data_IF_055118189263
#
_entry.id   IF_055118189263
#
_cell.length_a   1.000
_cell.length_b   1.000
_cell.length_c   1.000
_cell.angle_alpha   90.00
_cell.angle_beta   90.00
_cell.angle_gamma   90.00
#
_symmetry.space_group_name_H-M   'P 1'
#
loop_
_entity.id
_entity.type
_entity.pdbx_description
1 polymer ?
#
# COMPACT_ATOMS: atom_id res chain seq x y z
N UNK A 1 -7.61 -12.86 42.63
CA UNK A 1 -7.88 -12.31 41.64
C UNK A 1 -6.15 -12.58 40.36
N UNK A 2 -5.99 -13.27 39.68
CA UNK A 2 -4.85 -13.72 39.27
C UNK A 2 -4.65 -13.45 38.08
N UNK A 3 -3.47 -12.56 38.33
CA UNK A 3 -2.92 -11.95 37.16
C UNK A 3 -2.15 -12.76 36.00
N UNK A 4 -2.65 -13.46 34.99
CA UNK A 4 -1.73 -14.07 34.18
C UNK A 4 -0.92 -13.59 33.52
N UNK A 5 0.46 -13.70 33.76
CA UNK A 5 1.57 -13.18 33.70
C UNK A 5 1.58 -13.68 31.82
N UNK A 6 1.43 -12.94 31.08
CA UNK A 6 1.69 -13.12 30.01
C UNK A 6 3.32 -13.42 29.82
N UNK A 7 3.84 -14.68 29.54
CA UNK A 7 4.91 -15.03 28.82
C UNK A 7 5.81 -14.20 27.88
N UNK A 8 6.91 -13.71 28.08
CA UNK A 8 7.43 -12.58 26.75
C UNK A 8 7.75 -13.30 25.99
N UNK A 9 7.75 -13.07 24.46
CA UNK A 9 7.95 -13.46 23.45
C UNK A 9 9.04 -14.14 23.08
N UNK A 10 9.90 -14.82 23.05
CA UNK A 10 11.35 -16.04 23.37
C UNK A 10 12.19 -15.22 22.02
N UNK A 11 13.50 -14.50 22.14
CA UNK A 11 13.91 -13.98 21.42
C UNK A 11 14.01 -14.45 19.85
N UNK A 12 14.01 -15.87 19.63
CA UNK A 12 13.82 -16.18 18.29
C UNK A 12 12.32 -16.50 17.61
N UNK A 13 11.76 -15.94 18.80
CA UNK A 13 9.67 -15.50 18.27
C UNK A 13 9.98 -14.36 17.82
N UNK A 14 10.47 -13.10 18.25
CA UNK A 14 10.39 -11.96 17.54
C UNK A 14 11.26 -11.87 16.26
N UNK A 15 12.82 -12.34 16.30
CA UNK A 15 13.44 -12.49 15.23
C UNK A 15 12.35 -13.28 14.23
N UNK A 16 11.44 -14.27 14.57
CA UNK A 16 11.51 -14.67 13.22
C UNK A 16 10.07 -13.93 12.42
N UNK A 17 9.22 -13.15 13.39
CA UNK A 17 7.93 -12.41 13.17
C UNK A 17 9.14 -11.12 12.47
N UNK A 18 10.08 -10.47 12.92
CA UNK A 18 10.00 -9.28 11.91
C UNK A 18 10.91 -9.91 10.37
N UNK A 19 11.24 -10.60 10.55
CA UNK A 19 11.78 -11.45 9.35
C UNK A 19 10.47 -11.95 7.99
N UNK A 20 9.56 -12.12 8.98
CA UNK A 20 8.48 -12.38 7.93
C UNK A 20 7.85 -10.80 7.76
N UNK A 21 7.58 -10.06 8.54
CA UNK A 21 7.16 -8.53 8.42
C UNK A 21 7.91 -8.23 7.03
N UNK A 22 9.64 -8.07 7.44
CA UNK A 22 9.86 -8.08 6.13
C UNK A 22 9.77 -8.22 4.99
N UNK A 23 9.80 -9.28 4.59
CA UNK A 23 9.51 -10.17 3.50
C UNK A 23 8.24 -9.81 3.01
N UNK A 24 6.86 -9.40 3.68
CA UNK A 24 5.79 -8.53 3.10
C UNK A 24 5.95 -7.49 2.74
N UNK A 25 6.46 -6.12 3.90
CA UNK A 25 7.07 -5.44 3.14
C UNK A 25 7.57 -5.01 1.49
N UNK A 26 8.91 -5.94 1.47
CA UNK A 26 9.34 -6.18 -0.06
C UNK A 26 8.50 -6.29 -0.89
N UNK A 27 7.62 -7.23 -0.44
CA UNK A 27 6.54 -8.04 -1.62
C UNK A 27 5.89 -6.39 -1.74
N UNK A 28 4.95 -6.14 -0.96
CA UNK A 28 4.01 -4.78 -1.30
C UNK A 28 5.16 -3.97 -2.22
N UNK A 29 6.58 -3.08 -1.51
CA UNK A 29 7.15 -2.08 -2.94
C UNK A 29 7.50 -2.67 -3.67
N UNK A 30 8.11 -3.99 -3.91
CA UNK A 30 7.76 -4.48 -5.20
C UNK A 30 6.91 -4.90 -6.23
N UNK A 31 5.55 -4.90 -6.00
CA UNK A 31 4.96 -5.32 -6.62
C UNK A 31 3.71 -5.12 -6.73
N UNK A 32 3.81 -3.69 -5.98
CA UNK A 32 1.48 -2.87 -5.78
C UNK A 32 1.24 -2.25 -6.83
N UNK A 33 2.24 -1.95 -8.23
CA UNK A 33 1.57 -1.04 -9.28
C UNK A 33 2.36 -1.27 -10.69
N UNK A 34 2.95 -2.41 -10.87
CA UNK A 34 3.88 -2.74 -12.33
C UNK A 34 4.15 -3.71 -12.82
N UNK A 35 3.25 -4.55 -12.00
CA UNK A 35 3.86 -5.89 -12.33
C UNK A 35 2.55 -6.82 -12.59
N UNK A 36 1.78 -6.49 -13.61
CA UNK A 36 0.46 -8.10 -13.88
C UNK A 36 1.00 -9.38 -13.74
N UNK A 37 2.05 -9.73 -13.04
CA UNK A 37 1.99 -11.49 -12.56
C UNK A 37 1.78 -11.45 -11.49
N UNK A 38 1.14 -12.72 -11.82
CA UNK A 38 0.59 -13.10 -10.29
C UNK A 38 1.30 -13.56 -9.17
N UNK A 39 1.28 -13.47 -7.79
CA UNK A 39 2.01 -14.05 -7.08
C UNK A 39 2.75 -15.59 -7.41
N UNK A 40 1.92 -16.65 -7.61
CA UNK A 40 2.50 -17.49 -8.08
C UNK A 40 3.09 -17.35 -9.61
N UNK A 41 2.66 -16.84 -10.57
CA UNK A 41 3.58 -16.94 -11.64
C UNK A 41 5.00 -16.46 -11.29
N UNK A 42 5.48 -15.50 -10.65
CA UNK A 42 6.64 -15.30 -10.15
C UNK A 42 7.03 -16.62 -9.65
N UNK A 43 6.52 -17.38 -8.59
CA UNK A 43 7.48 -18.75 -7.68
C UNK A 43 7.50 -19.58 -8.92
N UNK A 44 6.39 -20.08 -10.30
CA UNK A 44 7.01 -20.45 -11.56
C UNK A 44 7.97 -20.32 -11.70
N UNK A 45 7.93 -19.07 -12.45
CA UNK A 45 9.53 -18.13 -13.09
C UNK A 45 10.68 -18.32 -12.19
N UNK A 46 10.51 -18.59 -11.15
CA UNK A 46 11.91 -18.41 -10.04
C UNK A 46 12.46 -20.01 -10.06
N UNK A 47 11.43 -21.04 -9.87
CA UNK A 47 11.38 -22.34 -9.95
C UNK A 47 11.93 -22.80 -11.32
N UNK A 48 11.07 -22.49 -12.56
CA UNK A 48 11.53 -22.92 -13.97
C UNK A 48 12.80 -22.50 -14.39
N UNK A 49 13.23 -21.33 -13.81
CA UNK A 49 14.68 -20.97 -13.92
C UNK A 49 15.63 -21.63 -13.22
N UNK A 50 15.05 -21.72 -12.49
CA UNK A 50 16.56 -22.98 -11.46
C UNK A 50 16.91 -24.08 -11.40
N UNK A 51 15.51 -24.80 -11.93
CA UNK A 51 15.40 -26.18 -12.78
C UNK A 51 16.61 -25.93 -13.80
N UNK A 52 16.00 -24.83 -14.91
CA UNK A 52 16.96 -25.21 -15.81
C UNK A 52 18.27 -24.64 -15.67
N UNK A 53 18.52 -24.05 -14.27
CA UNK A 53 19.73 -23.54 -14.06
C UNK A 53 20.56 -24.86 -13.42
N UNK A 54 20.06 -25.63 -13.04
CA UNK A 54 20.48 -27.10 -12.46
C UNK A 54 21.26 -27.80 -13.52
N UNK A 55 19.88 -28.10 -14.41
CA UNK A 55 20.17 -29.11 -15.62
C UNK A 55 21.27 -28.47 -16.52
N UNK A 56 21.48 -27.39 -17.12
CA UNK A 56 22.40 -26.72 -17.48
C UNK A 56 23.80 -27.14 -16.86
N UNK A 57 24.05 -25.99 -15.36
CA UNK A 57 25.14 -26.14 -14.95
C UNK A 57 25.71 -27.91 -15.01
N UNK A 58 24.41 -29.08 -14.01
CA UNK A 58 24.97 -30.45 -13.96
C UNK A 58 25.72 -31.52 -15.06
N UNK A 59 25.09 -30.62 -16.26
CA UNK A 59 25.38 -31.04 -17.94
C UNK A 59 27.00 -30.76 -17.84
N UNK A 60 27.41 -29.51 -17.71
CA UNK A 60 28.79 -28.97 -18.19
C UNK A 60 29.61 -29.54 -16.86
N UNK A 61 29.46 -29.43 -15.78
CA UNK A 61 30.06 -30.12 -14.98
C UNK A 61 30.82 -31.42 -14.92
N UNK A 62 29.36 -32.36 -15.30
CA UNK A 62 29.31 -33.79 -15.67
C UNK A 62 30.57 -33.97 -17.06
N UNK A 63 30.23 -33.59 -17.87
CA UNK A 63 31.06 -33.08 -19.17
C UNK A 63 32.84 -32.73 -19.09
N UNK A 64 32.98 -32.62 -17.66
CA UNK A 64 34.13 -31.53 -17.36
C UNK A 64 34.89 -32.54 -16.52
N UNK A 65 34.31 -33.31 -15.46
CA UNK A 65 34.93 -33.83 -14.26
C UNK A 65 34.91 -35.31 -14.64
N UNK A 66 34.19 -35.67 -15.66
CA UNK A 66 33.46 -37.26 -15.99
C UNK A 66 33.30 -38.29 -14.44
N UNK A 67 32.57 -37.25 -13.44
CA UNK A 67 32.24 -38.23 -12.26
C UNK A 67 30.96 -37.31 -11.80
N UNK A 68 29.97 -37.90 -11.83
CA UNK A 68 28.27 -37.44 -10.99
C UNK A 68 28.33 -36.96 -9.66
N UNK A 69 29.11 -37.17 -8.88
CA UNK A 69 29.23 -37.04 -7.35
C UNK A 69 29.74 -35.46 -7.27
N UNK A 70 30.54 -35.53 -7.87
CA UNK A 70 31.49 -34.22 -7.92
C UNK A 70 30.71 -32.73 -9.20
N UNK A 71 30.42 -33.71 -9.82
CA UNK A 71 29.37 -32.65 -10.58
C UNK A 71 28.35 -32.22 -10.03
N UNK A 72 27.60 -33.01 -9.34
CA UNK A 72 26.56 -32.63 -8.56
C UNK A 72 26.67 -31.37 -7.45
N UNK A 73 28.05 -32.27 -6.67
CA UNK A 73 28.66 -30.93 -5.28
C UNK A 73 28.48 -29.83 -5.94
N UNK A 74 29.19 -29.36 -7.00
CA UNK A 74 29.40 -28.27 -7.57
C UNK A 74 28.69 -27.58 -8.36
N UNK A 75 27.17 -28.24 -8.69
CA UNK A 75 25.95 -27.36 -9.18
C UNK A 75 25.40 -26.96 -8.02
N UNK A 76 25.48 -27.79 -7.03
CA UNK A 76 24.30 -27.20 -5.84
C UNK A 76 25.25 -26.07 -5.27
N UNK A 77 26.44 -26.18 -4.96
CA UNK A 77 27.39 -24.68 -4.26
C UNK A 77 26.53 -23.94 -5.70
N UNK A 78 27.01 -24.14 -6.76
CA UNK A 78 26.66 -22.40 -7.69
C UNK A 78 25.24 -22.46 -7.71
N UNK A 79 24.14 -22.75 -7.61
CA UNK A 79 23.04 -22.80 -7.00
C UNK A 79 22.71 -22.11 -5.97
N UNK A 80 23.85 -22.21 -4.83
CA UNK A 80 23.03 -21.46 -3.99
C UNK A 80 23.86 -20.19 -4.01
N UNK A 81 25.06 -19.98 -4.56
CA UNK A 81 25.52 -18.57 -4.70
C UNK A 81 24.85 -18.04 -6.21
N UNK A 82 23.94 -18.44 -6.77
CA UNK A 82 23.50 -17.92 -7.83
C UNK A 82 21.76 -17.12 -7.03
N UNK A 83 21.26 -18.39 -5.96
CA UNK A 83 20.19 -17.94 -5.46
C UNK A 83 20.79 -16.40 -4.06
N UNK A 84 21.66 -16.18 -4.27
CA UNK A 84 22.47 -15.65 -2.64
C UNK A 84 22.07 -13.86 -3.78
N UNK A 85 22.84 -14.14 -4.87
CA UNK A 85 22.53 -13.46 -6.16
C UNK A 85 21.91 -12.29 -6.76
N UNK A 86 20.48 -13.73 -6.85
CA UNK A 86 19.48 -13.12 -6.94
C UNK A 86 18.27 -12.00 -6.02
N UNK A 87 18.68 -12.79 -4.19
CA UNK A 87 18.58 -12.14 -3.01
C UNK A 87 19.36 -10.70 -3.07
N UNK A 88 20.34 -11.05 -3.44
CA UNK A 88 20.44 -9.26 -3.33
C UNK A 88 20.55 -8.48 -4.20
N UNK A 89 20.49 -8.71 -5.63
CA UNK A 89 19.85 -7.45 -6.86
C UNK A 89 18.50 -7.22 -5.99
N UNK A 90 17.75 -8.49 -5.34
CA UNK A 90 15.87 -7.99 -5.30
C UNK A 90 16.31 -6.76 -3.95
N UNK A 91 17.52 -6.74 -3.28
CA UNK A 91 17.24 -6.23 -2.27
C UNK A 91 17.58 -4.99 -2.65
N UNK A 92 18.67 -4.71 -3.34
CA UNK A 92 19.26 -3.03 -3.84
C UNK A 92 17.95 -2.49 -4.68
N UNK A 93 16.85 -3.74 -5.84
CA UNK A 93 15.93 -3.00 -6.41
C UNK A 93 15.15 -2.22 -5.36
N UNK A 94 15.01 -3.22 -3.98
CA UNK A 94 14.08 -2.74 -2.88
C UNK A 94 13.96 -1.65 -2.47
N UNK A 95 15.63 -1.32 -1.63
CA UNK A 95 16.08 0.23 -1.15
C UNK A 95 15.74 1.27 -2.40
N UNK A 96 16.47 0.96 -3.45
CA UNK A 96 15.90 2.07 -4.44
C UNK A 96 14.76 2.26 -4.92
N UNK A 97 13.47 1.30 -4.57
CA UNK A 97 12.46 1.93 -5.33
C UNK A 97 11.09 2.41 -3.88
N UNK A 98 12.30 2.07 -2.66
CA UNK A 98 11.65 2.22 -1.54
C UNK A 98 10.95 4.19 -1.58
N UNK A 99 11.99 4.47 -1.50
CA UNK A 99 11.97 6.28 -0.83
C UNK A 99 11.22 6.91 -1.99
N UNK A 100 11.08 6.76 -3.05
CA UNK A 100 10.38 6.74 -3.82
C UNK A 100 8.60 6.74 -3.86
N UNK A 101 8.39 5.23 -3.37
CA UNK A 101 6.88 5.02 -3.01
C UNK A 101 6.62 5.24 -1.80
N UNK A 102 7.60 5.59 -0.55
CA UNK A 102 7.03 6.41 0.29
C UNK A 102 6.77 7.64 0.27
N UNK A 103 7.25 8.45 -0.36
CA UNK A 103 7.04 9.96 -1.24
C UNK A 103 5.63 9.80 -1.56
N UNK A 104 5.35 9.02 -2.72
CA UNK A 104 3.98 9.21 -3.60
C UNK A 104 3.33 8.50 -2.55
N UNK A 105 3.20 7.68 -1.84
CA UNK A 105 1.71 7.26 -0.45
C UNK A 105 1.88 8.39 0.58
N UNK A 106 2.87 9.45 1.11
CA UNK A 106 2.88 10.35 1.85
C UNK A 106 2.14 11.21 1.07
N UNK A 107 2.37 11.68 -0.32
CA UNK A 107 1.34 12.74 -0.91
C UNK A 107 0.38 12.67 -1.31
N UNK A 108 -0.07 11.00 -1.27
CA UNK A 108 -1.69 10.46 -1.29
C UNK A 108 -2.45 10.72 0.11
N UNK A 109 -1.62 10.18 1.17
CA UNK A 109 -1.94 10.57 2.70
C UNK A 109 -2.21 11.91 3.28
N UNK A 110 -1.48 12.84 2.87
CA UNK A 110 -1.05 14.60 2.61
C UNK A 110 -2.27 14.98 1.58
N UNK A 111 -2.62 14.65 0.47
CA UNK A 111 -3.64 14.93 -0.11
C UNK A 111 -5.24 14.21 0.61
N UNK A 112 -5.57 13.38 0.79
CA UNK A 112 -6.29 12.74 1.71
C UNK A 112 -6.90 13.26 2.69
N UNK A 113 -5.48 13.54 3.43
CA UNK A 113 -6.02 14.25 5.32
C UNK A 113 -6.49 15.49 4.35
N UNK A 114 -6.15 16.60 4.03
CA UNK A 114 -6.92 18.05 3.35
C UNK A 114 -8.30 17.74 2.78
N UNK A 115 -8.52 16.87 1.95
CA UNK A 115 -9.96 16.43 1.79
C UNK A 115 -10.73 16.21 3.25
N UNK A 116 -10.21 15.71 3.80
CA UNK A 116 -11.21 15.21 5.09
C UNK A 116 -10.99 16.58 5.85
N UNK A 117 -10.07 17.46 5.82
CA UNK A 117 -10.34 18.47 6.97
C UNK A 117 -11.28 19.35 6.34
N UNK A 118 -12.18 20.04 7.66
CA UNK A 118 -13.33 21.39 7.54
C UNK A 118 -12.04 22.63 6.75
N UNK A 119 -13.22 23.45 5.72
CA UNK A 119 -12.62 24.34 5.11
C UNK A 119 -11.18 25.59 5.92
N UNK A 120 -11.73 25.54 7.49
CA UNK A 120 -10.87 26.69 8.25
C UNK A 120 -9.66 25.65 8.40
N UNK A 121 -9.91 24.72 8.80
CA UNK A 121 -8.66 23.56 9.13
C UNK A 121 -7.88 23.48 7.88
N UNK A 122 -8.32 23.48 6.74
CA UNK A 122 -7.15 23.14 5.36
C UNK A 122 -6.62 24.58 5.53
N UNK A 123 -7.49 25.61 5.39
CA UNK A 123 -6.74 26.73 5.62
C UNK A 123 -5.58 27.25 6.31
N UNK A 124 -5.83 27.02 8.03
CA UNK A 124 -4.83 26.97 8.86
C UNK A 124 -3.45 25.86 8.59
N UNK A 125 -3.97 24.97 8.16
CA UNK A 125 -2.64 23.95 7.98
C UNK A 125 -1.70 24.70 6.75
N UNK A 126 -2.51 25.48 5.56
CA UNK A 126 -1.62 25.75 4.73
C UNK A 126 -1.24 27.30 5.40
N UNK A 127 -1.49 27.66 6.11
CA UNK A 127 -0.73 28.80 6.71
C UNK A 127 0.07 28.21 7.66
N UNK A 128 0.20 27.34 8.29
CA UNK A 128 1.14 26.85 8.78
C UNK A 128 2.30 26.12 7.82
N UNK A 129 2.13 25.65 7.04
CA UNK A 129 2.89 25.14 5.64
C UNK A 129 3.95 26.70 5.50
N UNK A 130 3.19 27.62 4.70
CA UNK A 130 3.39 28.67 4.16
C UNK A 130 4.63 29.70 5.70
N UNK A 131 4.05 29.65 6.81
CA UNK A 131 4.72 30.23 7.57
C UNK A 131 6.42 29.85 8.25
N UNK A 132 5.93 28.21 7.57
CA UNK A 132 7.33 27.55 7.93
C UNK A 132 8.41 28.11 6.86
N UNK A 133 7.74 28.37 5.68
CA UNK A 133 8.53 28.42 4.37
C UNK A 133 9.00 29.95 4.41
N UNK A 134 7.76 30.86 4.61
CA UNK A 134 8.26 32.24 4.31
C UNK A 134 8.18 32.93 6.15
N UNK A 135 8.87 32.90 6.70
CA UNK A 135 8.38 33.32 8.21
C UNK A 135 8.24 34.66 8.30
N UNK A 136 8.49 35.59 7.43
CA UNK A 136 8.45 37.12 7.25
C UNK A 136 6.83 37.18 6.74
N UNK A 137 6.20 35.92 6.26
CA UNK A 137 4.41 36.29 5.63
C UNK A 137 4.04 36.35 6.61
N UNK A 138 3.35 37.93 7.17
CA UNK A 138 1.98 37.79 8.06
C UNK A 138 0.87 38.58 7.35
N UNK A 139 0.15 37.67 8.21
CA UNK A 139 -1.41 38.07 7.98
C UNK A 139 -1.65 39.98 8.07
N UNK A 140 -2.22 40.72 7.24
CA UNK A 140 -2.07 42.01 7.57
C UNK A 140 -3.81 42.60 8.19
N UNK A 141 -4.03 43.15 8.99
CA UNK A 141 -5.42 43.45 9.34
C UNK A 141 -6.36 42.54 9.70
N UNK A 142 -6.60 41.84 10.89
CA UNK A 142 -7.74 41.45 11.68
C UNK A 142 -7.77 40.53 12.79
N UNK A 143 -8.74 40.11 13.41
CA UNK A 143 -8.29 40.17 14.89
C UNK A 143 -7.60 38.44 15.35
N UNK A 144 -6.86 37.98 14.77
CA UNK A 144 -6.60 37.21 14.88
C UNK A 144 -7.07 35.79 13.99
N UNK A 145 -8.33 36.67 13.37
CA UNK A 145 -9.01 35.77 12.92
C UNK A 145 -8.75 35.19 11.76
N UNK A 146 -8.91 33.62 11.60
CA UNK A 146 -8.48 33.12 10.25
C UNK A 146 -9.31 33.43 9.00
N UNK A 147 -8.57 33.25 8.01
CA UNK A 147 -9.41 34.17 6.68
C UNK A 147 -10.43 33.23 6.27
N UNK A 148 -11.75 33.47 5.90
CA UNK A 148 -12.72 32.05 5.84
C UNK A 148 -12.77 32.10 4.03
N UNK A 149 -11.94 32.94 3.35
CA UNK A 149 -11.94 32.46 2.03
C UNK A 149 -10.48 32.99 1.32
N UNK A 150 -10.45 34.42 1.59
CA UNK A 150 -9.67 35.34 1.47
C UNK A 150 -8.39 35.83 2.66
N UNK A 151 -7.15 35.80 2.30
CA UNK A 151 -6.15 36.09 2.93
C UNK A 151 -5.28 37.23 2.38
N UNK A 152 -5.09 38.46 3.10
CA UNK A 152 -4.36 39.60 3.06
C UNK A 152 -3.03 39.40 3.75
N UNK A 153 -1.88 38.86 2.90
CA UNK A 153 -0.41 38.74 3.70
C UNK A 153 0.80 39.91 3.15
N UNK A 154 1.24 40.03 4.18
CA UNK A 154 2.19 41.56 3.91
C UNK A 154 3.79 40.53 3.67
N UNK A 155 4.58 40.69 2.51
CA UNK A 155 5.75 40.11 2.28
C UNK A 155 6.66 41.35 1.99
N UNK A 156 7.41 41.78 3.06
CA UNK A 156 8.34 42.51 3.37
C UNK A 156 7.10 44.03 3.04
N UNK A 157 7.75 44.81 2.17
CA UNK A 157 6.50 46.49 2.28
C UNK A 157 5.22 45.82 1.15
N UNK A 158 5.41 44.48 0.27
CA UNK A 158 4.20 44.30 -0.81
C UNK A 158 3.16 43.53 0.11
N UNK A 159 1.92 44.04 -0.44
CA UNK A 159 1.00 42.84 -0.08
C UNK A 159 0.60 41.58 -0.64
N UNK A 160 -0.31 40.64 -0.28
CA UNK A 160 -0.01 39.42 -1.40
C UNK A 160 -1.62 38.87 -0.95
N UNK A 161 -2.51 39.00 -1.75
CA UNK A 161 -3.27 38.12 -1.52
C UNK A 161 -3.83 36.90 -1.88
N UNK A 162 -4.15 35.86 -0.90
CA UNK A 162 -3.88 34.50 -0.64
C UNK A 162 -5.25 34.17 -0.73
N UNK A 163 -6.29 33.09 -1.83
CA UNK A 163 -7.37 32.40 -1.98
C UNK A 163 -7.38 31.21 -1.85
N UNK A 164 -8.06 30.61 -0.92
CA UNK A 164 -7.55 28.94 -0.32
C UNK A 164 -9.03 28.43 -1.05
N UNK A 165 -8.92 27.37 -1.92
CA UNK A 165 -10.11 27.18 -2.53
C UNK A 165 -9.77 25.20 -2.40
N UNK A 166 -10.81 24.40 -1.30
CA UNK A 166 -10.82 23.39 -1.07
C UNK A 166 -11.95 22.79 -1.92
N UNK A 167 -11.22 21.96 -2.83
CA UNK A 167 -12.42 21.32 -4.00
C UNK A 167 -12.58 20.15 -3.34
N UNK A 168 -13.98 19.10 -3.09
CA UNK A 168 -14.03 17.35 -2.26
C UNK A 168 -14.60 16.78 -3.99
N UNK A 169 -14.92 17.64 -4.92
CA UNK A 169 -15.42 17.26 -5.91
C UNK A 169 -14.67 16.47 -7.48
N UNK A 170 -13.33 16.77 -7.25
CA UNK A 170 -12.11 16.65 -8.38
C UNK A 170 -12.61 17.75 -9.70
N UNK A 171 -13.67 18.41 -9.47
CA UNK A 171 -13.72 19.56 -10.25
C UNK A 171 -12.78 20.45 -10.38
N UNK A 172 -12.39 21.08 -11.59
CA UNK A 172 -11.60 22.11 -12.14
C UNK A 172 -11.87 23.54 -11.92
N UNK A 173 -10.69 24.42 -11.45
CA UNK A 173 -11.39 25.48 -11.42
C UNK A 173 -11.57 26.16 -12.58
N UNK A 174 -12.62 26.96 -12.82
CA UNK A 174 -13.22 27.49 -13.84
C UNK A 174 -12.37 29.38 -14.30
N UNK A 175 -12.94 29.91 -14.96
CA UNK A 175 -12.50 31.06 -15.19
C UNK A 175 -13.10 31.92 -14.33
N UNK A 176 -14.27 31.69 -13.79
CA UNK A 176 -14.87 32.72 -13.37
C UNK A 176 -14.90 32.70 -11.78
N UNK A 177 -13.96 31.87 -11.25
CA UNK A 177 -13.49 31.87 -9.99
C UNK A 177 -11.95 32.78 -9.62
N UNK A 178 -11.33 32.83 -11.12
CA UNK A 178 -9.93 33.82 -11.21
C UNK A 178 -10.58 35.18 -11.72
N UNK A 179 -11.85 35.17 -12.26
CA UNK A 179 -12.07 36.72 -12.71
C UNK A 179 -12.28 37.10 -11.45
N UNK A 180 -13.14 36.40 -10.30
CA UNK A 180 -13.78 36.84 -9.00
C UNK A 180 -12.59 37.91 -8.75
N UNK A 181 -11.38 36.41 -8.28
CA UNK A 181 -10.09 36.56 -8.02
C UNK A 181 -9.61 38.07 -8.34
N UNK A 182 -9.16 38.23 -9.52
CA UNK A 182 -9.02 39.28 -10.28
C UNK A 182 -9.63 40.78 -9.58
N UNK A 183 -10.93 40.87 -9.41
CA UNK A 183 -11.35 42.01 -9.27
C UNK A 183 -11.27 42.22 -7.07
N UNK A 184 -11.56 40.99 -6.81
CA UNK A 184 -10.93 41.26 -5.01
C UNK A 184 -9.45 42.03 -5.52
N UNK A 185 -8.52 41.54 -5.92
CA UNK A 185 -7.40 42.29 -6.22
C UNK A 185 -7.60 43.74 -6.34
N UNK A 186 -8.41 43.97 -7.30
CA UNK A 186 -8.24 45.46 -7.83
C UNK A 186 -8.77 46.45 -6.73
N UNK A 187 -10.03 45.93 -5.95
CA UNK A 187 -10.73 46.58 -5.20
C UNK A 187 -9.94 46.69 -3.94
N UNK A 188 -9.15 45.73 -3.91
CA UNK A 188 -8.03 46.15 -2.04
C UNK A 188 -7.13 46.75 -3.25
N UNK A 189 -6.36 47.14 -4.08
CA UNK A 189 -5.32 47.66 -4.90
C UNK A 189 -3.74 46.78 -4.38
N UNK A 190 -4.25 45.90 -4.38
CA UNK A 190 -3.54 44.69 -4.20
C UNK A 190 -3.12 44.26 -5.92
N UNK A 191 -1.39 44.18 -5.81
CA UNK A 191 -0.73 44.02 -7.37
C UNK A 191 -0.19 42.53 -7.56
N UNK A 192 -0.51 41.54 -6.44
CA UNK A 192 0.16 40.20 -6.40
C UNK A 192 -0.53 39.60 -5.61
N UNK A 193 -0.90 38.00 -6.45
CA UNK A 193 -2.46 37.13 -5.33
C UNK A 193 -1.57 35.67 -5.90
N UNK A 194 -2.12 34.85 -4.72
CA UNK A 194 -1.94 33.21 -5.14
C UNK A 194 -3.52 32.94 -4.85
N UNK A 195 -3.66 31.88 -5.97
CA UNK A 195 -4.84 30.97 -5.64
C UNK A 195 -4.29 29.94 -5.50
N UNK A 196 -4.79 28.88 -4.45
CA UNK A 196 -4.13 27.85 -3.81
C UNK A 196 -5.57 26.92 -3.69
N UNK A 197 -4.99 25.65 -4.22
CA UNK A 197 -6.48 24.54 -4.70
C UNK A 197 -5.92 23.53 -4.47
N UNK A 198 -7.08 22.39 -4.12
CA UNK A 198 -6.64 21.16 -4.06
C UNK A 198 -7.19 20.22 -5.05
N UNK A 199 -7.50 21.06 -6.32
CA UNK A 199 -7.83 20.18 -7.88
C UNK A 199 -6.90 21.15 -8.56
N UNK A 200 -7.47 20.69 -9.98
CA UNK A 200 -6.14 21.89 -11.20
C UNK A 200 -7.29 22.76 -11.64
N UNK A 201 -6.46 23.76 -11.96
CA UNK A 201 -7.16 24.74 -12.82
C UNK A 201 -7.65 24.29 -14.53
N UNK A 202 -8.66 24.58 -15.09
CA UNK A 202 -8.88 24.48 -16.32
C UNK A 202 -7.54 25.46 -17.61
N UNK A 203 -7.01 24.87 -18.63
CA UNK A 203 -6.65 25.32 -19.43
C UNK A 203 -6.73 26.54 -20.12
N UNK A 204 -8.07 27.11 -20.03
CA UNK A 204 -8.48 28.44 -20.06
C UNK A 204 -8.27 29.76 -19.11
N UNK A 205 -7.78 29.32 -18.05
CA UNK A 205 -7.26 29.69 -16.44
C UNK A 205 -5.97 30.33 -16.91
N UNK A 206 -5.36 29.19 -17.16
CA UNK A 206 -3.43 29.85 -17.77
C UNK A 206 -3.60 30.54 -18.55
N UNK A 207 -4.08 30.78 -19.60
CA UNK A 207 -4.20 31.39 -20.76
C UNK A 207 -4.85 32.91 -20.27
N UNK A 208 -6.22 32.68 -19.51
CA UNK A 208 -6.61 34.23 -18.91
C UNK A 208 -5.28 34.64 -18.20
N UNK A 209 -5.20 34.48 -17.47
CA UNK A 209 -4.02 34.95 -16.48
C UNK A 209 -2.71 35.81 -17.32
N UNK A 210 -2.16 34.84 -18.35
CA UNK A 210 -1.32 35.38 -19.59
C UNK A 210 -1.80 36.27 -20.34
N UNK A 211 -3.08 37.05 -19.97
CA UNK A 211 -3.46 37.97 -20.82
C UNK A 211 -3.56 39.19 -19.63
N UNK A 212 -3.27 39.21 -18.61
CA UNK A 212 -3.31 39.99 -17.81
C UNK A 212 -2.02 40.56 -17.28
N UNK A 213 -1.39 41.77 -17.88
CA UNK A 213 -0.02 42.15 -17.61
C UNK A 213 -0.12 43.18 -16.23
N UNK A 214 -1.49 44.10 -15.63
CA UNK A 214 -1.05 44.43 -14.44
C UNK A 214 -1.49 44.30 -12.93
N UNK A 215 -1.29 42.48 -12.67
CA UNK A 215 -1.30 41.87 -12.31
C UNK A 215 -0.22 40.28 -11.88
N UNK A 216 0.09 40.28 -10.57
CA UNK A 216 1.09 38.98 -10.75
C UNK A 216 -0.19 37.91 -9.88
N UNK A 217 -0.37 37.20 -10.55
CA UNK A 217 -0.96 35.71 -9.96
C UNK A 217 -0.01 34.38 -10.30
N UNK A 218 -0.37 33.67 -9.37
CA UNK A 218 0.68 32.69 -9.04
C UNK A 218 -0.76 31.63 -8.35
N UNK A 219 -0.73 30.29 -9.98
CA UNK A 219 -1.35 29.32 -9.76
C UNK A 219 -1.11 28.01 -8.92
N UNK A 220 -0.95 27.85 -7.80
CA UNK A 220 -0.84 26.65 -7.31
C UNK A 220 -1.95 25.22 -6.92
N UNK A 221 -1.63 24.97 -7.93
CA UNK A 221 -2.80 23.06 -7.86
C UNK A 221 -1.88 22.18 -7.12
N UNK A 222 -2.75 21.17 -6.37
CA UNK A 222 -2.38 20.01 -5.70
C UNK A 222 -0.99 19.53 -5.87
N UNK A 223 0.05 19.47 -7.04
CA UNK A 223 1.31 18.89 -7.16
C UNK A 223 2.41 20.25 -6.68
N UNK A 224 1.62 21.34 -7.14
CA UNK A 224 3.02 22.28 -6.28
C UNK A 224 2.38 22.57 -4.93
N UNK A 225 1.19 22.12 -4.07
CA UNK A 225 0.79 22.50 -2.45
C UNK A 225 1.58 21.41 -2.22
N UNK A 226 1.68 20.07 -2.31
CA UNK A 226 2.04 18.54 -2.17
C UNK A 226 3.88 19.36 -1.81
N UNK A 227 4.32 19.93 -3.45
CA UNK A 227 5.91 20.23 -2.60
C UNK A 227 6.26 21.47 -1.83
N UNK A 228 5.08 22.12 -1.23
CA UNK A 228 5.12 23.04 -0.91
C UNK A 228 5.05 22.36 0.77
N UNK A 229 4.14 21.85 1.15
CA UNK A 229 4.20 20.76 2.37
C UNK A 229 5.66 20.09 2.60
N UNK A 230 6.10 19.46 1.45
CA UNK A 230 7.13 18.85 1.49
C UNK A 230 8.59 19.71 2.18
N UNK A 231 8.60 20.90 1.36
CA UNK A 231 9.36 22.08 1.80
C UNK A 231 9.48 22.60 3.07
N UNK A 232 7.93 22.81 3.74
CA UNK A 232 7.45 22.68 4.92
C UNK A 232 7.99 22.00 6.16
N UNK A 233 8.04 20.51 5.50
CA UNK A 233 8.95 19.79 6.61
C UNK A 233 7.54 18.98 7.00
N UNK A 234 6.56 19.36 6.26
CA UNK A 234 4.93 18.39 6.95
C UNK A 234 4.66 17.09 6.74
N UNK A 235 5.35 16.41 5.53
CA UNK A 235 5.05 15.14 5.28
C UNK A 235 5.03 14.46 6.51
N UNK A 236 4.34 13.32 6.38
CA UNK A 236 4.68 12.19 7.33
C UNK A 236 5.82 11.46 7.29
N UNK A 237 6.54 10.77 8.21
CA UNK A 237 7.60 10.55 8.60
C UNK A 237 7.81 8.88 7.44
N UNK A 238 8.68 8.07 7.23
CA UNK A 238 9.10 6.94 6.52
C UNK A 238 8.02 5.60 7.92
N UNK A 239 8.64 5.68 9.10
CA UNK A 239 8.25 5.18 9.83
C UNK A 239 6.76 5.11 10.03
N UNK A 240 5.72 6.18 9.88
CA UNK A 240 4.88 6.31 9.64
C UNK A 240 4.05 5.66 8.74
N UNK A 241 4.45 6.26 7.32
CA UNK A 241 4.27 5.34 5.98
C UNK A 241 4.11 3.89 5.74
N UNK A 242 5.31 3.36 6.55
CA UNK A 242 5.50 1.96 6.96
C UNK A 242 4.38 1.27 7.42
N UNK A 243 3.91 1.86 8.68
CA UNK A 243 3.11 1.29 10.22
C UNK A 243 1.69 1.49 8.96
N UNK A 244 1.13 2.54 8.56
CA UNK A 244 -0.12 3.04 7.19
C UNK A 244 0.19 1.21 6.65
N UNK A 245 0.88 0.97 5.57
CA UNK A 245 0.81 -0.56 5.08
C UNK A 245 1.16 -1.36 5.34
N UNK A 246 1.60 -1.48 6.71
CA UNK A 246 1.60 -2.92 8.06
C UNK A 246 0.05 -2.90 8.09
N UNK A 247 -0.51 -2.14 8.36
CA UNK A 247 -1.99 -2.29 8.95
C UNK A 247 -2.60 -2.82 7.66
N UNK A 248 -2.60 -2.02 6.38
CA UNK A 248 -3.19 -2.10 5.04
C UNK A 248 -3.05 -3.76 4.97
N UNK A 249 -1.83 -4.24 4.82
CA UNK A 249 -1.44 -5.30 4.74
C UNK A 249 -2.32 -7.01 6.18
N UNK A 250 -2.08 -6.28 6.87
CA UNK A 250 -3.14 -6.88 8.29
C UNK A 250 -4.41 -7.02 7.99
N UNK A 251 -5.15 -6.01 7.25
CA UNK A 251 -6.52 -5.71 7.01
C UNK A 251 -6.64 -6.64 6.08
N UNK A 252 -5.79 -6.56 4.78
CA UNK A 252 -6.24 -7.83 3.93
C UNK A 252 -5.92 -9.25 4.43
N UNK A 253 -5.18 -9.68 5.07
CA UNK A 253 -4.61 -10.72 5.80
C UNK A 253 -6.15 -11.49 6.41
N UNK A 254 -7.00 -10.07 7.07
CA UNK A 254 -8.15 -10.37 8.14
C UNK A 254 -9.10 -11.08 7.35
N UNK A 255 -9.46 -10.33 6.12
CA UNK A 255 -10.01 -10.23 5.12
C UNK A 255 -10.10 -11.50 4.16
N UNK A 256 -8.89 -11.97 3.93
CA UNK A 256 -8.01 -13.73 3.65
C UNK A 256 -8.86 -14.46 4.92
N UNK A 257 -8.83 -14.37 5.85
CA UNK A 257 -8.55 -15.27 6.72
C UNK A 257 -10.11 -15.72 6.84
N UNK A 258 -11.17 -14.22 7.11
CA UNK A 258 -12.22 -14.85 7.07
C UNK A 258 -13.02 -15.49 5.87
N UNK A 259 -12.54 -14.87 4.70
CA UNK A 259 -12.95 -16.33 3.73
C UNK A 259 -12.62 -17.52 3.99
N UNK A 260 -11.36 -17.44 4.08
CA UNK A 260 -11.21 -18.77 4.07
C UNK A 260 -11.72 -19.63 5.41
N UNK A 261 -12.01 -18.99 6.39
CA UNK A 261 -12.92 -19.22 7.45
C UNK A 261 -14.58 -19.98 6.86
N UNK A 262 -14.97 -18.69 6.20
CA UNK A 262 -16.24 -18.79 5.57
C UNK A 262 -16.12 -19.85 4.65
N UNK A 263 -15.18 -20.19 3.99
CA UNK A 263 -15.25 -21.29 2.99
C UNK A 263 -14.99 -22.74 3.14
N UNK A 264 -13.87 -22.73 4.03
CA UNK A 264 -13.59 -24.30 5.14
C UNK A 264 -14.50 -24.16 5.95
N UNK A 265 -16.00 -24.15 6.47
CA UNK A 265 -16.53 -24.33 7.30
C UNK A 265 -16.89 -25.59 7.34
N UNK A 266 -17.10 -26.46 8.61
CA UNK A 266 -17.27 -27.68 8.82
C UNK A 266 -18.88 -27.80 8.20
N UNK A 267 -19.40 -27.23 8.08
CA UNK A 267 -20.68 -27.56 7.76
C UNK A 267 -21.19 -27.91 6.21
N UNK A 268 -20.26 -27.34 5.18
CA UNK A 268 -20.02 -27.09 3.69
C UNK A 268 -19.71 -27.76 3.16
N UNK A 269 -19.38 -29.02 4.39
CA UNK A 269 -18.77 -30.43 3.44
C UNK A 269 -19.77 -31.19 2.71
N UNK A 270 -20.75 -31.33 3.19
CA UNK A 270 -21.85 -32.34 2.37
C UNK A 270 -22.26 -31.08 1.33
N UNK A 271 -22.34 -30.42 1.20
CA UNK A 271 -22.55 -29.37 0.37
C UNK A 271 -21.30 -29.29 -0.81
N UNK A 272 -20.41 -29.12 -0.25
CA UNK A 272 -19.23 -29.48 -1.68
C UNK A 272 -19.15 -30.85 -2.35
N UNK A 273 -19.14 -31.68 -1.51
CA UNK A 273 -19.01 -32.96 -1.93
C UNK A 273 -20.54 -33.63 -2.67
N UNK A 274 -21.71 -33.14 -2.48
CA UNK A 274 -22.52 -33.19 -3.66
C UNK A 274 -22.54 -32.66 -4.59
N UNK A 275 -22.13 -30.90 -4.63
CA UNK A 275 -22.03 -30.32 -5.48
C UNK A 275 -20.58 -30.77 -6.49
N UNK A 276 -19.74 -31.81 -5.90
CA UNK A 276 -18.49 -32.30 -6.68
C UNK A 276 -19.06 -33.23 -7.31
N UNK A 277 -19.93 -34.65 -7.25
CA UNK A 277 -20.19 -35.25 -7.71
C UNK A 277 -21.39 -35.33 -8.64
N UNK A 278 -22.22 -34.20 -8.22
CA UNK A 278 -23.34 -33.54 -9.31
C UNK A 278 -22.15 -32.91 -10.19
N UNK A 279 -21.38 -32.23 -10.42
CA UNK A 279 -21.16 -31.91 -11.76
C UNK A 279 -19.67 -33.37 -12.26
N UNK A 280 -19.29 -34.00 -11.42
CA UNK A 280 -18.94 -35.18 -12.28
C UNK A 280 -19.99 -36.19 -13.04
N UNK A 281 -21.32 -36.23 -12.58
CA UNK A 281 -22.47 -37.08 -13.15
C UNK A 281 -22.95 -36.35 -14.69
N UNK A 282 -22.92 -34.57 -14.01
CA UNK A 282 -23.45 -33.65 -15.17
C UNK A 282 -22.36 -33.65 -16.27
N UNK A 283 -21.20 -33.74 -16.31
CA UNK A 283 -20.16 -34.05 -17.63
C UNK A 283 -20.52 -35.15 -18.48
N UNK A 284 -21.10 -36.42 -18.06
CA UNK A 284 -21.24 -37.70 -18.53
C UNK A 284 -22.46 -37.01 -19.42
N UNK A 285 -23.46 -36.26 -19.32
CA UNK A 285 -24.47 -35.78 -20.12
C UNK A 285 -24.04 -34.75 -21.34
N UNK A 286 -23.00 -33.64 -20.91
CA UNK A 286 -22.89 -32.79 -21.31
C UNK A 286 -21.84 -32.92 -22.85
N UNK A 287 -21.29 -32.31 -23.77
CA UNK A 287 -20.80 -32.42 -24.54
C UNK A 287 -19.28 -31.69 -24.52
N UNK A 288 -18.89 -31.13 -23.07
CA UNK A 288 -18.09 -29.96 -22.78
C UNK A 288 -18.11 -30.79 -21.49
N UNK A 289 -17.04 -32.05 -21.39
CA UNK A 289 -16.69 -32.44 -20.44
C UNK A 289 -15.56 -32.37 -19.44
N UNK A 290 -14.66 -31.83 -19.89
CA UNK A 290 -13.46 -31.23 -19.09
C UNK A 290 -13.76 -30.02 -18.55
N UNK A 291 -14.63 -29.56 -19.03
CA UNK A 291 -15.37 -28.05 -18.50
C UNK A 291 -16.19 -28.43 -16.89
N UNK A 292 -16.50 -29.51 -17.12
CA UNK A 292 -17.23 -29.50 -15.80
C UNK A 292 -16.56 -30.81 -14.85
N UNK A 293 -15.56 -31.23 -15.14
CA UNK A 293 -14.81 -32.49 -14.48
C UNK A 293 -14.00 -31.63 -13.29
N UNK A 294 -13.10 -30.79 -14.16
CA UNK A 294 -12.23 -29.91 -13.46
C UNK A 294 -12.93 -29.18 -11.68
N UNK A 295 -14.03 -28.69 -12.22
CA UNK A 295 -14.96 -27.44 -10.82
C UNK A 295 -15.52 -28.66 -10.38
N UNK A 296 -15.93 -30.22 -10.60
CA UNK A 296 -16.24 -31.23 -9.82
C UNK A 296 -14.68 -32.13 -8.98
N UNK A 297 -13.65 -32.10 -9.46
CA UNK A 297 -12.59 -32.33 -8.65
C UNK A 297 -12.42 -31.32 -7.55
N UNK A 298 -11.99 -30.04 -8.20
CA UNK A 298 -12.15 -29.21 -6.76
C UNK A 298 -12.99 -28.98 -6.11
N UNK A 299 -14.07 -29.27 -5.87
CA UNK A 299 -14.97 -29.49 -5.21
C UNK A 299 -15.10 -30.48 -4.12
N UNK A 300 -14.01 -31.63 -4.71
CA UNK A 300 -14.14 -32.98 -3.85
C UNK A 300 -13.13 -32.68 -3.07
N UNK A 301 -11.75 -31.93 -3.59
CA UNK A 301 -11.09 -32.01 -3.22
C UNK A 301 -11.02 -30.93 -1.74
N UNK A 302 -11.78 -29.91 -1.94
CA UNK A 302 -12.26 -28.92 -0.99
C UNK A 302 -13.09 -30.00 0.48
N UNK A 303 -13.79 -30.36 -0.07
CA UNK A 303 -14.53 -31.46 0.79
C UNK A 303 -13.83 -32.16 1.91
N UNK A 304 -12.79 -33.02 1.26
CA UNK A 304 -11.75 -33.64 1.76
C UNK A 304 -11.22 -32.81 2.65
N UNK A 305 -10.49 -31.88 2.16
CA UNK A 305 -9.68 -30.92 2.89
C UNK A 305 -10.59 -29.98 3.95
N UNK A 306 -11.85 -30.22 3.59
CA UNK A 306 -12.68 -29.13 5.23
C UNK A 306 -13.12 -30.20 6.55
N UNK A 307 -13.10 -31.57 5.78
CA UNK A 307 -13.38 -32.66 6.76
C UNK A 307 -12.40 -33.40 7.47
N UNK A 308 -11.26 -33.01 6.77
CA UNK A 308 -9.83 -33.23 7.37
C UNK A 308 -9.12 -32.45 8.52
N UNK A 309 -9.78 -31.07 8.06
CA UNK A 309 -9.40 -29.73 9.46
C UNK A 309 -10.17 -29.63 10.36
N UNK A 310 -11.69 -30.06 10.25
CA UNK A 310 -12.83 -30.16 10.97
C UNK A 310 -12.78 -31.17 12.06
N UNK A 311 -12.24 -32.56 11.48
CA UNK A 311 -11.96 -33.31 12.52
C UNK A 311 -10.53 -32.95 13.53
N UNK A 312 -9.70 -32.12 12.93
CA UNK A 312 -8.22 -31.73 13.78
C UNK A 312 -8.54 -30.74 14.87
N UNK A 313 -9.98 -29.75 14.21
CA UNK A 313 -10.35 -28.81 15.49
C UNK A 313 -11.38 -28.98 16.32
N UNK A 314 -11.90 -30.33 16.05
CA UNK A 314 -12.68 -31.43 17.25
C UNK A 314 -11.56 -31.09 18.48
N UNK A 315 -10.82 -32.28 18.24
CA UNK A 315 -9.42 -32.92 18.80
C UNK A 315 -8.79 -32.13 19.57
N UNK A 316 -8.73 -30.38 19.01
CA UNK A 316 -8.09 -29.62 19.86
C UNK A 316 -8.97 -29.08 20.59
N UNK A 317 -10.39 -29.09 20.37
CA UNK A 317 -11.27 -28.98 21.88
C UNK A 317 -11.72 -29.46 22.71
N UNK A 318 -11.24 -31.12 22.61
CA UNK A 318 -11.42 -32.25 23.23
C UNK A 318 -9.66 -31.84 24.59
N UNK A 319 -9.10 -31.42 23.86
CA UNK A 319 -7.74 -31.28 24.78
C UNK A 319 -7.69 -29.68 25.74
N UNK A 320 -8.61 -29.72 27.08
CA UNK A 320 -8.35 -28.40 27.44
C UNK A 320 -9.85 -29.00 29.02
N UNK A 321 -9.17 -28.50 30.36
CA UNK A 321 -8.48 -28.50 31.10
C UNK A 321 -8.30 -29.15 32.23
N UNK A 322 -8.60 -30.60 31.89
CA UNK A 322 -8.29 -31.73 32.85
C UNK A 322 -6.80 -32.58 33.22
N UNK A 323 -6.92 -32.65 31.61
CA UNK A 323 -5.58 -32.89 31.45
C UNK A 323 -4.37 -32.76 31.57
N UNK A 324 -3.89 -31.47 30.88
CA UNK A 324 -3.17 -30.54 31.85
C UNK A 324 -2.81 -30.19 33.31
N UNK A 325 -3.84 -30.72 33.98
CA UNK A 325 -3.47 -30.83 35.74
C UNK A 325 -2.78 -32.38 36.20
N UNK A 326 -3.20 -33.21 34.87
CA UNK A 326 -2.67 -34.56 35.43
C UNK A 326 -0.73 -34.49 34.79
N UNK A 327 -0.75 -33.78 33.72
CA UNK A 327 0.64 -34.15 33.03
C UNK A 327 1.58 -33.51 33.97
N UNK A 328 1.44 -32.43 34.84
CA UNK A 328 2.06 -31.50 35.99
C UNK A 328 2.50 -32.19 37.30
N UNK A 329 2.01 -33.25 37.49
CA UNK A 329 2.15 -34.08 38.86
C UNK A 329 2.96 -35.02 38.47
N UNK A 330 3.84 -34.78 37.78
CA UNK A 330 5.33 -36.37 37.48
C UNK A 330 6.06 -36.13 36.47
N UNK A 331 6.97 -34.73 37.13
CA UNK A 331 8.41 -34.09 37.21
C UNK A 331 8.90 -33.64 38.01
#
# INVERSE_FOLDING_TARGET
MYKIKKKSPSYIGQYIRKKRLERKLIKYYLYNNSDTRTPLGRIIDTLAGSILFIVIFYMLFFNITNNSTWSLVLTVILLALFLLLLKKIRLHKYNKIRSRKNKELAYEYVHKKMMELNHREFVSYIEDALAKIYPHLCLDGGDGKQPAQDGIYRLGQAKVLIRYKQDKSEKQVGIDEITSFCNAMKELSISKGCIITTSSFDKSCVDFIKSITNLKICLMEKEQLLKLIERAGLLPDEKFIENLIIKQIKEEEKKWLALKREVLMPKKVKLYAFTGISFIVLSRIIQYTVLYIIPGIICLALAVIIYYSGIKAKTKKEKTPLDEVFDNKTS
#
